data_IF_868401961060
#
_entry.id   IF_868401961060
#
_cell.length_a   1.000
_cell.length_b   1.000
_cell.length_c   1.000
_cell.angle_alpha   90.00
_cell.angle_beta   90.00
_cell.angle_gamma   90.00
#
_symmetry.space_group_name_H-M   'P 1'
#
loop_
_entity.id
_entity.type
_entity.pdbx_description
1 polymer ?
#
# COMPACT_ATOMS: atom_id res chain seq x y z
N UNK A 1 2.22 -4.92 -9.83
CA UNK A 1 3.78 -6.16 -8.77
C UNK A 1 4.03 -5.35 -7.31
N UNK A 2 5.06 -6.29 -6.84
CA UNK A 2 5.31 -6.19 -5.34
C UNK A 2 6.63 -5.36 -5.86
N UNK A 3 7.17 -4.46 -6.20
CA UNK A 3 8.58 -4.40 -6.73
C UNK A 3 9.23 -2.65 -5.83
N UNK A 4 10.47 -2.95 -5.78
CA UNK A 4 10.96 -1.34 -5.26
C UNK A 4 10.09 -0.09 -6.07
N UNK A 5 10.46 1.05 -5.16
CA UNK A 5 10.11 1.22 -3.72
C UNK A 5 9.34 0.57 -3.54
N UNK A 6 8.93 -0.36 -1.87
CA UNK A 6 7.85 -0.55 -1.61
C UNK A 6 7.76 -0.09 -0.09
N UNK A 7 6.46 0.45 0.15
CA UNK A 7 6.42 1.60 1.62
C UNK A 7 5.33 0.34 2.00
N UNK A 8 5.50 0.27 3.52
CA UNK A 8 4.96 -1.07 4.75
C UNK A 8 4.93 0.12 5.86
N UNK A 9 3.60 -0.18 5.91
CA UNK A 9 2.98 0.24 6.87
C UNK A 9 2.55 -0.69 8.16
N UNK A 10 3.45 -0.67 9.47
CA UNK A 10 3.21 -1.46 10.64
C UNK A 10 4.05 -2.75 9.81
N UNK A 11 4.65 -2.80 8.71
CA UNK A 11 5.40 -4.51 8.28
C UNK A 11 4.33 -4.54 7.40
N UNK A 12 3.27 -3.96 6.68
CA UNK A 12 2.47 -4.37 5.73
C UNK A 12 2.33 -3.49 4.81
N UNK A 13 2.19 -4.37 3.62
CA UNK A 13 2.17 -3.47 2.37
C UNK A 13 0.86 -3.38 1.70
N UNK A 14 0.50 -2.60 1.96
CA UNK A 14 -1.09 -2.27 1.68
C UNK A 14 -1.34 -1.75 0.29
N UNK A 15 -0.47 -2.22 -0.62
CA UNK A 15 -0.44 -1.25 -1.84
C UNK A 15 -0.26 -2.50 -3.07
N UNK A 16 0.17 -3.54 -2.22
CA UNK A 16 0.61 -4.84 -2.90
C UNK A 16 -0.99 -5.54 -2.70
N UNK A 17 -1.51 -6.37 -4.37
CA UNK A 17 -2.81 -7.24 -3.95
C UNK A 17 -2.18 -8.50 -2.67
N UNK A 18 -3.53 -9.10 -2.30
CA UNK A 18 -3.11 -10.21 -1.54
C UNK A 18 -2.77 -11.19 -2.54
N UNK A 19 -1.64 -11.86 -1.91
CA UNK A 19 -0.87 -12.87 -2.55
C UNK A 19 -0.07 -12.30 -3.86
N UNK A 20 0.01 -11.14 -3.84
CA UNK A 20 1.52 -10.53 -4.66
C UNK A 20 2.45 -11.15 -4.67
N UNK A 21 3.71 -12.31 -5.38
CA UNK A 21 5.03 -12.20 -4.93
C UNK A 21 5.92 -10.74 -5.23
N UNK A 22 7.19 -10.82 -4.68
CA UNK A 22 7.92 -9.69 -4.61
C UNK A 22 8.25 -10.16 -5.46
N UNK A 23 9.18 -9.34 -6.01
CA UNK A 23 9.77 -9.32 -7.57
C UNK A 23 11.22 -8.27 -7.40
N UNK A 24 12.05 -8.57 -8.41
CA UNK A 24 12.76 -7.72 -8.73
C UNK A 24 12.76 -6.82 -9.24
N UNK A 25 11.81 -5.80 -9.93
CA UNK A 25 11.13 -4.84 -10.79
C UNK A 25 10.90 -3.59 -10.33
N UNK A 26 10.88 -2.35 -10.79
CA UNK A 26 10.69 -0.83 -10.23
C UNK A 26 8.76 -1.20 -9.98
N UNK A 27 7.63 -0.87 -8.64
CA UNK A 27 7.05 -0.71 -8.37
C UNK A 27 6.29 0.50 -9.46
N UNK A 28 5.03 0.29 -10.03
CA UNK A 28 4.54 1.46 -10.31
C UNK A 28 2.55 1.71 -9.41
N UNK A 29 2.48 2.77 -9.00
CA UNK A 29 2.00 3.04 -8.21
C UNK A 29 0.80 4.13 -9.30
N UNK A 30 -0.40 3.41 -9.22
CA UNK A 30 -1.71 3.81 -9.78
C UNK A 30 -3.04 4.89 -9.21
N UNK A 31 -2.81 5.95 -9.61
CA UNK A 31 -4.00 7.11 -9.12
C UNK A 31 -5.21 7.06 -9.49
N UNK A 32 -6.29 7.64 -8.45
CA UNK A 32 -7.87 7.10 -9.30
C UNK A 32 -8.19 7.90 -10.57
N UNK A 33 -7.09 8.82 -10.72
CA UNK A 33 -7.47 9.38 -12.05
C UNK A 33 -6.64 8.42 -13.44
N UNK A 34 -6.13 7.42 -12.90
CA UNK A 34 -5.08 6.75 -13.65
C UNK A 34 -4.44 6.96 -14.46
N UNK A 35 -3.30 7.96 -13.97
CA UNK A 35 -2.15 8.32 -14.15
C UNK A 35 -1.59 7.16 -13.41
N UNK A 36 0.17 7.07 -13.67
CA UNK A 36 1.21 5.78 -12.94
C UNK A 36 2.32 6.21 -13.10
N UNK A 37 2.75 6.29 -11.18
CA UNK A 37 4.00 7.11 -11.14
C UNK A 37 4.83 5.89 -10.29
N UNK A 38 6.21 6.67 -10.17
CA UNK A 38 7.17 5.67 -9.55
C UNK A 38 7.03 5.54 -7.83
N UNK A 39 5.67 6.43 -7.49
CA UNK A 39 5.79 6.78 -6.01
C UNK A 39 4.20 7.19 -5.92
N UNK A 40 3.68 6.15 -4.22
CA UNK A 40 2.21 6.51 -4.20
C UNK A 40 2.18 8.09 -4.42
N UNK A 41 0.82 8.54 -4.22
CA UNK A 41 0.20 10.34 -3.65
C UNK A 41 -0.06 9.94 -2.42
N UNK A 42 0.20 11.54 -1.75
CA UNK A 42 0.26 11.86 -0.14
C UNK A 42 -1.10 11.54 -0.03
N UNK A 43 -2.15 11.67 -0.79
CA UNK A 43 -3.51 10.94 -0.89
C UNK A 43 -3.43 9.34 -0.05
N UNK A 44 -2.52 8.64 -1.48
CA UNK A 44 -3.03 7.14 -1.08
C UNK A 44 -2.39 7.40 0.20
N UNK A 45 -0.66 7.66 1.01
CA UNK A 45 -0.49 7.62 1.49
C UNK A 45 -1.67 7.68 3.27
N UNK A 46 -2.46 8.88 2.97
CA UNK A 46 -3.07 9.02 3.76
C UNK A 46 -4.03 8.34 4.23
N UNK A 47 -4.82 7.51 3.26
CA UNK A 47 -5.77 6.48 2.83
C UNK A 47 -4.92 5.06 3.60
N UNK A 48 -4.24 5.05 3.40
CA UNK A 48 -3.10 3.60 3.42
C UNK A 48 -3.23 3.44 5.17
N UNK A 49 -2.76 4.44 5.76
CA UNK A 49 -2.41 4.98 7.10
C UNK A 49 -3.69 4.59 7.74
N UNK A 50 -4.80 5.47 7.37
CA UNK A 50 -6.42 5.51 7.81
C UNK A 50 -6.76 3.92 8.07
N UNK A 51 -6.85 3.28 6.80
CA UNK A 51 -7.16 2.06 6.81
C UNK A 51 -6.22 0.96 7.79
N UNK A 52 -5.01 1.26 8.03
CA UNK A 52 -4.24 0.45 8.51
C UNK A 52 -4.73 0.50 10.42
N UNK A 53 -4.81 1.47 10.72
CA UNK A 53 -5.78 2.59 11.91
C UNK A 53 -7.18 1.58 12.13
N UNK A 54 -7.81 1.37 11.06
CA UNK A 54 -8.77 1.23 11.48
C UNK A 54 -8.92 -0.90 11.72
N UNK A 55 -8.31 -1.35 10.65
CA UNK A 55 -7.77 -2.97 10.86
C UNK A 55 -7.02 -2.93 12.12
N UNK A 56 -6.44 -1.67 12.82
CA UNK A 56 -5.34 -2.33 14.08
C UNK A 56 -6.85 -1.98 15.44
N UNK A 57 -7.14 -1.72 15.08
CA UNK A 57 -9.09 -1.01 16.11
C UNK A 57 -9.83 -2.55 15.87
N UNK A 58 -9.81 -3.10 15.24
CA UNK A 58 -10.59 -3.90 14.49
C UNK A 58 -10.31 -5.25 15.21
N UNK A 59 -8.95 -5.50 15.18
CA UNK A 59 -8.18 -6.48 15.53
C UNK A 59 -8.15 -6.61 17.17
N UNK A 60 -8.42 -5.31 17.95
CA UNK A 60 -8.27 -5.28 19.29
C UNK A 60 -9.60 -5.08 20.18
N UNK A 61 -10.86 -5.53 18.99
CA UNK A 61 -12.18 -5.80 19.51
C UNK A 61 -12.66 -7.44 19.77
N UNK A 62 -13.11 -7.61 21.12
CA UNK A 62 -13.00 -9.10 21.41
C UNK A 62 -14.23 -9.70 20.66
#
# INVERSE_FOLDING_TARGET
MAGSPTVLIDGADLFAAPGTAASVSCRLYRSPDGRTEGAPTVDDLQRAVYVAEAATTATARP
#
